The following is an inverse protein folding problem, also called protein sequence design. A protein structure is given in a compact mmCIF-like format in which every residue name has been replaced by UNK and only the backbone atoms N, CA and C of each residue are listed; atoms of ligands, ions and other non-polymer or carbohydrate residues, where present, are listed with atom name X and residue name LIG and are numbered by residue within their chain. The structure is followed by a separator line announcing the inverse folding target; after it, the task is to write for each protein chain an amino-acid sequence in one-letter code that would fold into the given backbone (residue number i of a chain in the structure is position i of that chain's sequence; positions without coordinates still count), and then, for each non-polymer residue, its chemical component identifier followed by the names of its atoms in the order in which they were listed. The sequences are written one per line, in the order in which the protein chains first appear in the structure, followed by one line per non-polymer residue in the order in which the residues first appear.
data_IF_938474525449
#
_entry.id   IF_938474525449
#
_cell.length_a   1.000
_cell.length_b   1.000
_cell.length_c   1.000
_cell.angle_alpha   90.00
_cell.angle_beta   90.00
_cell.angle_gamma   90.00
#
_symmetry.space_group_name_H-M   'P 1'
#
loop_
_entity.id
_entity.type
_entity.pdbx_description
1 polymer ?
#
# COMPACT_ATOMS: atom_id res chain seq x y z
N UNK A 1 -3.99 -3.32 18.10
CA UNK A 1 -2.57 -3.59 18.44
C UNK A 1 -2.03 -2.55 16.94
N UNK A 2 -1.45 -1.30 17.99
CA UNK A 2 -0.88 -0.15 16.91
C UNK A 2 -0.07 -0.83 15.99
N UNK A 3 0.26 -0.25 14.69
CA UNK A 3 1.75 -1.21 14.02
C UNK A 3 2.78 -0.05 15.09
N UNK A 4 4.01 -1.02 14.76
CA UNK A 4 5.28 -0.65 15.65
C UNK A 4 5.51 0.56 14.50
N UNK A 5 5.34 1.76 14.64
CA UNK A 5 6.12 2.97 14.45
C UNK A 5 6.91 3.00 14.26
N UNK A 6 7.98 2.38 14.40
CA UNK A 6 9.52 2.24 13.90
C UNK A 6 9.87 3.62 13.39
N UNK A 7 10.51 4.25 14.68
CA UNK A 7 11.19 5.54 13.91
C UNK A 7 12.71 5.22 13.62
N UNK A 8 12.66 5.04 12.67
CA UNK A 8 14.18 4.87 12.02
C UNK A 8 15.37 6.16 11.98
N UNK A 9 15.79 6.36 13.42
CA UNK A 9 16.44 6.96 13.95
C UNK A 9 18.00 7.48 12.31
N UNK A 10 17.92 6.61 11.74
CA UNK A 10 18.70 6.99 10.51
C UNK A 10 18.00 8.21 9.79
N UNK A 11 18.62 9.56 10.26
CA UNK A 11 18.88 10.95 9.78
C UNK A 11 19.17 10.57 8.08
N UNK A 12 18.86 10.50 7.31
CA UNK A 12 18.69 10.32 5.99
C UNK A 12 18.49 12.22 5.78
N UNK A 13 19.52 12.84 4.64
CA UNK A 13 19.10 14.16 4.89
C UNK A 13 17.80 14.02 3.85
N UNK A 14 16.61 14.74 4.25
CA UNK A 14 15.60 14.96 3.67
C UNK A 14 15.45 16.10 2.90
N UNK A 15 16.28 16.77 2.43
CA UNK A 15 16.54 17.50 1.47
C UNK A 15 16.92 16.50 0.33
N UNK A 16 17.54 15.60 0.48
CA UNK A 16 17.92 15.00 -0.66
C UNK A 16 16.64 14.16 -1.11
N UNK A 17 15.80 13.91 -0.15
CA UNK A 17 13.98 13.19 -0.48
C UNK A 17 13.27 14.11 -1.20
N UNK A 18 13.31 14.99 -0.83
CA UNK A 18 12.47 16.27 -1.36
C UNK A 18 13.24 16.23 -2.80
N UNK A 19 14.39 16.07 -3.35
CA UNK A 19 14.96 16.33 -4.46
C UNK A 19 15.07 15.24 -5.13
N UNK A 20 14.58 13.97 -4.61
CA UNK A 20 14.30 12.61 -5.74
C UNK A 20 12.85 12.81 -6.09
N UNK A 21 11.79 13.33 -4.73
CA UNK A 21 10.11 13.67 -5.17
C UNK A 21 10.08 14.52 -6.45
N UNK A 22 11.00 15.55 -6.30
CA UNK A 22 10.89 16.27 -7.59
C UNK A 22 11.58 15.92 -8.89
N UNK A 23 12.76 15.43 -8.84
CA UNK A 23 13.09 14.85 -9.66
C UNK A 23 12.41 13.22 -10.62
N UNK A 24 11.55 12.29 -9.39
CA UNK A 24 10.68 11.61 -10.03
C UNK A 24 9.64 12.08 -10.25
N UNK A 25 9.20 13.20 -9.78
CA UNK A 25 7.80 14.04 -10.32
C UNK A 25 6.84 13.19 -9.41
N UNK A 26 7.24 12.40 -8.11
CA UNK A 26 5.74 11.99 -7.69
C UNK A 26 4.65 12.99 -7.05
N UNK A 27 3.58 12.12 -7.09
CA UNK A 27 2.51 12.96 -6.20
C UNK A 27 2.85 13.10 -5.45
N UNK A 28 2.75 14.93 -4.56
CA UNK A 28 2.84 14.69 -3.27
C UNK A 28 1.52 15.52 -2.67
N UNK A 29 1.32 15.07 -1.58
CA UNK A 29 0.04 15.42 -0.85
C UNK A 29 0.63 16.21 -0.10
N UNK A 30 -0.43 17.58 0.42
CA UNK A 30 0.18 19.25 1.43
C UNK A 30 -1.44 19.12 2.09
N UNK A 31 -1.54 18.71 2.91
CA UNK A 31 -2.84 19.32 3.67
C UNK A 31 -2.38 20.77 4.85
N UNK A 32 -2.91 21.96 4.60
CA UNK A 32 -2.68 23.16 5.14
C UNK A 32 -3.88 23.99 5.38
N UNK A 33 -3.72 24.35 6.20
CA UNK A 33 -4.46 26.16 6.70
C UNK A 33 -4.09 27.17 6.26
N UNK A 34 -5.05 27.95 5.10
CA UNK A 34 -4.78 29.12 4.13
C UNK A 34 -5.88 29.79 4.56
N UNK A 35 -5.83 31.70 4.79
CA UNK A 35 -7.11 32.25 4.70
C UNK A 35 -7.53 32.55 3.50
N UNK A 36 -9.00 31.81 3.27
CA UNK A 36 -9.82 31.88 2.15
C UNK A 36 -11.22 32.97 2.52
N UNK A 37 -11.10 33.84 2.25
CA UNK A 37 -12.41 35.10 2.40
C UNK A 37 -11.89 35.40 3.60
N UNK A 38 -10.98 35.79 4.13
CA UNK A 38 -11.00 36.20 5.27
C UNK A 38 -10.85 34.81 6.23
N UNK A 39 -11.18 34.08 6.28
CA UNK A 39 -11.27 32.71 7.09
C UNK A 39 -10.21 31.65 6.97
N UNK A 40 -9.82 31.12 8.01
CA UNK A 40 -9.17 29.89 8.04
C UNK A 40 -10.00 28.74 7.28
N UNK A 41 -8.96 28.12 6.32
CA UNK A 41 -9.90 26.94 5.70
C UNK A 41 -8.87 25.69 5.48
N UNK A 42 -9.08 24.96 5.98
CA UNK A 42 -8.51 23.22 5.66
C UNK A 42 -8.41 22.92 3.91
N UNK A 43 -7.15 23.02 3.47
CA UNK A 43 -7.09 22.24 1.86
C UNK A 43 -6.31 21.01 2.16
N UNK A 44 -6.90 20.41 1.36
CA UNK A 44 -5.91 19.23 0.87
C UNK A 44 -5.61 19.10 -0.57
N UNK A 45 -4.44 19.61 -0.54
CA UNK A 45 -3.76 19.48 -2.14
C UNK A 45 -2.73 18.28 -2.54
N UNK A 46 -3.31 17.44 -3.58
CA UNK A 46 -2.21 16.96 -4.38
C UNK A 46 -1.60 17.14 -5.74
N UNK A 47 -0.29 17.56 -6.05
CA UNK A 47 0.43 18.33 -6.64
C UNK A 47 2.16 17.48 -6.82
N UNK A 48 3.09 18.77 -7.18
CA UNK A 48 4.20 18.27 -7.51
C UNK A 48 5.07 19.51 -7.46
N UNK A 49 6.58 19.14 -6.65
CA UNK A 49 7.49 19.85 -6.37
C UNK A 49 7.93 20.34 -7.85
N UNK A 50 8.51 21.59 -7.99
CA UNK A 50 9.15 22.14 -9.06
C UNK A 50 10.44 22.52 -8.93
N UNK A 51 10.66 23.15 -7.49
CA UNK A 51 11.96 23.47 -7.04
C UNK A 51 12.11 23.27 -5.96
N UNK A 52 13.50 22.25 -5.30
CA UNK A 52 13.58 22.19 -4.05
C UNK A 52 14.98 22.64 -3.74
N UNK A 53 15.28 23.98 -2.57
CA UNK A 53 16.77 24.48 -2.49
C UNK A 53 16.39 24.56 -0.73
N UNK A 54 17.10 23.25 -0.43
CA UNK A 54 17.24 22.78 1.20
C UNK A 54 15.93 22.55 1.73
N UNK A 55 15.10 23.17 2.32
CA UNK A 55 14.21 23.19 2.56
C UNK A 55 12.67 23.87 2.30
N UNK A 56 13.38 24.85 1.27
CA UNK A 56 12.11 25.07 0.43
C UNK A 56 11.95 24.77 -0.74
N UNK A 57 10.58 24.66 -0.89
CA UNK A 57 10.30 24.21 -2.07
C UNK A 57 9.26 25.03 -2.52
N UNK A 58 9.19 24.61 -4.00
CA UNK A 58 7.63 25.71 -4.85
C UNK A 58 7.08 23.91 -5.55
N UNK A 59 6.06 24.01 -4.59
CA UNK A 59 4.86 23.14 -5.12
C UNK A 59 3.72 23.78 -5.58
N UNK A 60 3.32 22.66 -6.60
CA UNK A 60 2.26 23.19 -7.75
C UNK A 60 0.95 22.11 -7.28
N UNK A 61 0.18 22.43 -7.12
CA UNK A 61 -1.31 21.63 -6.71
C UNK A 61 -1.58 21.30 -8.26
N UNK A 62 -2.50 20.28 -8.30
CA UNK A 62 -3.14 19.71 -9.73
C UNK A 62 -4.48 19.27 -9.11
N UNK A 63 -4.50 19.19 -7.76
CA UNK A 63 -5.98 18.82 -7.26
C UNK A 63 -5.66 19.21 -5.75
N UNK A 64 -7.27 20.14 -5.93
CA UNK A 64 -7.42 20.54 -4.44
C UNK A 64 -8.68 20.62 -3.94
N UNK A 65 -9.11 20.45 -2.61
CA UNK A 65 -10.04 19.95 -2.30
C UNK A 65 -9.89 20.43 -0.46
N UNK A 66 -10.97 21.48 -0.43
CA UNK A 66 -11.62 22.08 0.99
C UNK A 66 -12.44 20.95 1.75
N UNK A 67 -11.64 21.24 2.77
CA UNK A 67 -12.32 20.09 3.90
C UNK A 67 -13.16 21.24 4.20
N UNK A 68 -14.35 20.66 4.92
CA UNK A 68 -15.63 21.25 5.28
C UNK A 68 -15.43 20.74 6.99
N UNK A 69 -15.97 21.92 7.69
CA UNK A 69 -15.88 21.88 8.90
C UNK A 69 -15.30 22.78 9.24
N UNK A 70 -15.29 23.20 10.96
CA UNK A 70 -14.38 24.64 11.50
C UNK A 70 -12.30 23.85 11.03
N UNK A 71 -11.90 24.67 10.54
CA UNK A 71 -10.02 24.52 10.42
C UNK A 71 -10.35 23.99 12.13
N UNK A 72 -8.72 23.29 12.33
CA UNK A 72 -7.89 22.69 13.51
C UNK A 72 -6.89 23.07 13.50
N UNK A 73 -6.21 23.38 12.49
CA UNK A 73 -4.74 23.92 12.14
C UNK A 73 -4.78 25.43 12.28
N UNK A 74 -3.19 25.64 12.57
CA UNK A 74 -2.74 27.10 12.41
C UNK A 74 -2.52 27.58 11.11
N UNK A 75 -2.80 28.64 11.02
CA UNK A 75 -2.76 29.72 9.45
C UNK A 75 -1.11 29.51 9.47
N UNK A 76 -1.16 29.35 7.76
CA UNK A 76 0.12 29.04 7.27
C UNK A 76 1.04 27.55 7.62
N UNK A 77 0.43 27.08 8.66
CA UNK A 77 0.86 25.66 8.72
C UNK A 77 0.64 24.14 8.04
N UNK A 78 1.34 23.37 7.87
CA UNK A 78 0.90 22.37 6.62
C UNK A 78 1.83 21.12 6.93
N UNK A 79 1.21 20.51 6.75
CA UNK A 79 1.74 18.73 6.75
C UNK A 79 2.12 18.04 5.28
N UNK A 80 2.99 17.76 5.30
CA UNK A 80 3.30 16.87 3.78
C UNK A 80 3.23 15.36 3.88
N UNK A 81 2.95 14.46 2.87
CA UNK A 81 3.22 13.48 2.58
C UNK A 81 3.69 13.08 1.06
N UNK A 82 4.41 12.22 0.74
CA UNK A 82 4.87 11.69 -0.31
C UNK A 82 5.40 10.50 0.00
N UNK A 83 5.82 9.16 -1.05
CA UNK A 83 6.46 8.09 -1.38
C UNK A 83 7.19 8.02 -2.61
N UNK A 84 8.24 7.76 -2.18
CA UNK A 84 9.50 7.15 -2.79
C UNK A 84 9.57 5.97 -3.12
N UNK A 85 9.55 5.19 -4.20
CA UNK A 85 10.34 3.82 -4.51
C UNK A 85 12.19 3.62 -4.71
N UNK A 86 12.24 3.02 -3.97
CA UNK A 86 14.38 2.59 -3.97
C UNK A 86 13.96 1.52 -4.63
N UNK A 87 15.07 0.98 -5.64
CA UNK A 87 15.82 -0.12 -5.68
C UNK A 87 16.55 -0.74 -4.71
N UNK A 88 16.34 -1.55 -3.96
CA UNK A 88 17.31 -2.61 -3.37
C UNK A 88 18.12 -4.02 -4.10
N UNK A 89 18.66 -4.34 -3.52
CA UNK A 89 18.97 -5.69 -4.16
C UNK A 89 18.32 -6.75 -3.74
N UNK A 90 17.06 -6.92 -2.75
CA UNK A 90 16.21 -7.57 -2.49
C UNK A 90 14.83 -6.93 -3.34
N UNK A 91 14.85 -6.10 -4.29
CA UNK A 91 13.85 -5.58 -4.94
C UNK A 91 13.37 -4.10 -4.82
N UNK A 92 12.31 -3.43 -5.15
CA UNK A 92 11.83 -2.79 -4.99
C UNK A 92 10.90 -1.70 -3.52
N UNK A 93 11.85 -1.49 -2.80
CA UNK A 93 11.48 -0.88 -1.52
C UNK A 93 10.08 0.77 -1.47
N UNK A 94 9.38 0.74 -0.90
CA UNK A 94 8.34 1.93 -0.87
C UNK A 94 8.56 2.70 0.09
N UNK A 95 9.05 3.52 0.44
CA UNK A 95 9.71 4.68 1.40
C UNK A 95 8.30 5.86 1.59
N UNK A 96 7.92 6.03 2.67
CA UNK A 96 6.78 7.18 2.84
C UNK A 96 7.47 8.06 3.71
N UNK A 97 7.50 9.50 3.64
CA UNK A 97 7.70 10.57 3.62
C UNK A 97 6.92 11.74 4.83
N UNK A 98 6.70 12.04 5.97
CA UNK A 98 5.94 12.57 6.02
C UNK A 98 6.24 13.62 7.46
N UNK A 99 5.98 14.74 7.41
CA UNK A 99 6.29 15.65 8.34
C UNK A 99 5.61 17.48 7.98
N UNK A 100 6.07 17.97 9.25
CA UNK A 100 5.55 19.21 8.99
C UNK A 100 6.22 20.48 8.62
N UNK A 101 5.50 21.76 8.05
CA UNK A 101 5.92 22.81 7.02
C UNK A 101 5.04 23.86 7.53
N UNK A 102 5.70 25.09 6.94
CA UNK A 102 4.55 26.20 7.06
C UNK A 102 4.76 26.57 5.00
N UNK A 103 3.82 27.20 5.09
CA UNK A 103 3.20 28.30 3.91
C UNK A 103 4.15 29.11 4.04
N UNK A 104 5.61 29.77 2.99
CA UNK A 104 6.05 31.19 3.23
C UNK A 104 5.32 32.13 2.36
N UNK A 105 4.53 31.43 0.83
CA UNK A 105 3.68 32.37 0.08
C UNK A 105 3.06 31.70 -0.76
N UNK A 106 1.97 32.71 -0.74
CA UNK A 106 0.61 32.14 -2.18
C UNK A 106 0.60 32.52 -3.51
N UNK A 107 1.10 31.66 -4.24
CA UNK A 107 1.39 32.62 -5.80
C UNK A 107 0.09 32.26 -6.19
N UNK A 108 -0.60 33.16 -6.85
CA UNK A 108 -2.32 33.04 -6.95
C UNK A 108 -1.94 33.32 -8.43
N UNK A 109 -2.54 32.81 -9.48
CA UNK A 109 -2.92 33.39 -10.97
C UNK A 109 -3.68 34.88 -11.02
N UNK A 110 -3.80 34.63 -12.38
CA UNK A 110 -4.73 35.89 -12.94
C UNK A 110 -6.07 36.16 -12.22
N UNK A 111 -6.28 35.15 -12.36
CA UNK A 111 -8.52 35.18 -11.84
C UNK A 111 -8.08 34.55 -10.60
N UNK A 112 -6.83 34.75 -9.81
CA UNK A 112 -6.72 34.51 -8.26
C UNK A 112 -6.53 33.20 -8.39
N UNK A 113 -7.14 32.34 -8.49
CA UNK A 113 -6.67 30.80 -8.50
C UNK A 113 -4.90 30.34 -8.05
N UNK A 114 -5.05 29.21 -6.85
CA UNK A 114 -3.93 29.27 -6.09
C UNK A 114 -3.31 28.25 -7.44
N UNK A 115 -1.79 29.05 -7.98
CA UNK A 115 -0.50 28.22 -9.07
C UNK A 115 -0.07 27.95 -8.51
N UNK A 116 0.59 28.26 -6.98
CA UNK A 116 1.87 27.49 -6.36
C UNK A 116 2.09 27.77 -4.87
N UNK A 117 2.27 27.29 -4.28
CA UNK A 117 2.56 27.79 -2.98
C UNK A 117 4.68 27.67 -2.73
N UNK A 118 5.09 28.37 -2.25
CA UNK A 118 6.40 28.10 -1.54
C UNK A 118 6.30 27.71 -0.06
N UNK A 119 6.83 26.50 0.21
CA UNK A 119 6.66 25.69 1.56
C UNK A 119 8.00 25.95 2.25
N UNK A 120 8.47 26.18 3.45
CA UNK A 120 9.64 25.57 4.12
C UNK A 120 9.22 24.15 4.84
N UNK A 121 9.53 23.18 4.34
CA UNK A 121 9.60 21.74 5.16
C UNK A 121 10.32 21.58 5.84
N UNK A 122 9.49 21.10 7.37
CA UNK A 122 10.37 20.41 8.57
C UNK A 122 12.03 19.64 7.99
N UNK A 123 12.89 19.98 8.91
CA UNK A 123 14.09 19.22 8.76
C UNK A 123 14.32 17.73 9.14
N UNK A 124 13.61 17.26 9.91
CA UNK A 124 13.34 15.67 10.28
C UNK A 124 11.63 15.75 10.11
N UNK A 125 11.38 14.37 9.62
CA UNK A 125 10.25 14.04 9.05
C UNK A 125 10.09 12.26 9.20
N UNK A 126 8.85 11.93 9.66
CA UNK A 126 8.32 10.16 9.71
C UNK A 126 9.05 9.76 8.25
N UNK A 127 9.53 8.54 8.49
CA UNK A 127 9.92 7.81 7.04
C UNK A 127 9.18 6.44 7.51
N UNK A 128 8.49 5.79 7.21
CA UNK A 128 8.20 4.86 7.21
C UNK A 128 7.99 3.93 5.85
N UNK A 129 8.33 2.58 6.34
CA UNK A 129 8.02 1.74 5.12
C UNK A 129 7.08 1.36 4.44
N UNK A 130 6.37 1.75 3.53
CA UNK A 130 4.78 1.88 2.75
C UNK A 130 4.76 0.65 2.16
N UNK A 131 3.50 0.17 2.23
CA UNK A 131 3.27 -1.11 1.19
C UNK A 131 3.12 -0.65 -0.73
N UNK A 132 3.92 -1.49 -0.84
CA UNK A 132 3.86 -1.60 -2.11
C UNK A 132 3.01 -1.22 -3.32
N UNK A 133 1.88 -2.38 -3.40
CA UNK A 133 0.85 -2.68 -3.84
C UNK A 133 -0.65 -2.22 -2.76
N UNK A 134 -1.43 -1.45 -3.40
CA UNK A 134 -2.67 -1.65 -2.65
C UNK A 134 -3.06 -3.07 -2.02
N UNK A 135 -3.86 -2.88 -1.11
CA UNK A 135 -4.36 -4.21 -0.78
C UNK A 135 -6.27 -3.34 -1.04
N UNK A 136 -6.39 -4.95 -1.88
CA UNK A 136 -8.26 -4.11 -1.78
C UNK A 136 -8.80 -5.17 -0.97
N UNK A 137 -9.90 -4.74 0.13
CA UNK A 137 -10.75 -5.82 0.77
C UNK A 137 -11.08 -6.51 0.01
N UNK A 138 -11.36 -8.17 0.07
CA UNK A 138 -12.04 -9.28 -0.30
C UNK A 138 -13.26 -9.13 0.33
N UNK A 139 -14.24 -10.06 -0.17
CA UNK A 139 -15.09 -10.67 0.55
C UNK A 139 -15.44 -11.71 -0.75
N UNK A 140 -16.56 -12.84 -0.31
CA UNK A 140 -16.76 -13.94 -1.02
C UNK A 140 -17.59 -13.61 -2.03
N UNK A 141 -17.58 -12.93 -2.72
CA UNK A 141 -18.76 -12.07 -3.52
C UNK A 141 -17.67 -11.77 -4.88
N UNK A 142 -16.48 -11.22 -4.38
CA UNK A 142 -15.51 -10.42 -5.49
C UNK A 142 -14.92 -11.62 -6.33
N UNK A 143 -15.01 -13.33 -6.20
CA UNK A 143 -14.25 -14.36 -6.98
C UNK A 143 -15.24 -15.93 -7.16
N UNK A 144 -15.11 -15.76 -7.94
CA UNK A 144 -15.87 -16.92 -8.78
C UNK A 144 -15.36 -17.83 -7.84
N UNK A 145 -13.91 -18.13 -8.07
CA UNK A 145 -12.93 -19.44 -7.52
C UNK A 145 -11.43 -18.22 -6.93
N UNK A 146 -11.36 -18.98 -5.71
CA UNK A 146 -9.97 -19.24 -5.11
C UNK A 146 -9.83 -19.97 -4.53
N UNK A 147 -8.11 -20.59 -3.98
CA UNK A 147 -7.72 -21.43 -3.75
C UNK A 147 -6.29 -21.62 -3.03
N UNK A 148 -5.96 -22.62 -2.21
CA UNK A 148 -4.80 -22.40 -1.64
C UNK A 148 -4.60 -23.89 -1.25
N UNK A 149 -3.41 -24.59 -1.63
CA UNK A 149 -3.00 -26.07 -1.66
C UNK A 149 -1.22 -25.76 -1.12
N UNK A 150 -0.89 -26.25 -0.09
CA UNK A 150 0.59 -26.27 0.15
C UNK A 150 1.47 -27.21 -0.72
N UNK A 151 2.85 -27.09 -1.10
CA UNK A 151 3.23 -27.59 -2.00
C UNK A 151 4.99 -27.91 -1.11
N UNK A 152 4.80 -29.31 -1.60
CA UNK A 152 6.40 -29.81 -1.38
C UNK A 152 7.24 -29.45 -2.55
N UNK A 153 7.23 -29.21 -3.89
CA UNK A 153 7.12 -29.22 -4.72
C UNK A 153 6.52 -28.52 -5.98
N UNK A 154 7.01 -27.23 -6.51
CA UNK A 154 6.16 -26.66 -7.66
C UNK A 154 5.84 -27.29 -8.49
N UNK A 155 4.90 -27.56 -9.26
CA UNK A 155 4.59 -28.15 -10.33
C UNK A 155 5.37 -27.58 -11.70
N UNK A 156 5.49 -29.05 -12.63
CA UNK A 156 6.60 -28.35 -13.47
C UNK A 156 5.46 -28.93 -14.88
N UNK A 157 4.66 -29.22 -15.13
CA UNK A 157 4.05 -30.07 -15.97
C UNK A 157 2.67 -29.58 -15.93
N UNK A 158 2.07 -29.49 -17.19
CA UNK A 158 0.50 -28.83 -16.83
C UNK A 158 -0.79 -30.10 -16.16
N UNK A 159 -0.13 -31.22 -16.28
CA UNK A 159 -0.57 -32.64 -16.17
C UNK A 159 -0.50 -32.67 -14.60
N UNK A 160 0.42 -32.20 -13.96
CA UNK A 160 0.65 -32.05 -12.39
C UNK A 160 -0.25 -30.76 -11.91
N UNK A 161 -0.36 -29.74 -12.53
CA UNK A 161 -1.04 -28.66 -12.14
C UNK A 161 -2.52 -28.89 -11.79
N UNK A 162 -3.04 -29.92 -13.05
CA UNK A 162 -4.34 -30.35 -13.19
C UNK A 162 -4.43 -30.75 -12.05
N UNK A 163 -4.04 -32.00 -11.88
CA UNK A 163 -4.22 -33.18 -10.94
C UNK A 163 -4.16 -31.99 -9.11
N UNK A 164 -3.14 -31.57 -8.83
CA UNK A 164 -3.41 -30.21 -8.03
C UNK A 164 -4.68 -29.86 -7.82
N UNK A 165 -4.99 -29.12 -8.63
CA UNK A 165 -6.39 -27.73 -8.77
C UNK A 165 -7.50 -29.07 -8.96
N UNK A 166 -7.79 -30.26 -9.12
CA UNK A 166 -8.38 -31.59 -8.80
C UNK A 166 -8.86 -31.89 -7.81
N UNK A 167 -7.16 -32.33 -6.90
CA UNK A 167 -7.09 -32.38 -5.62
C UNK A 167 -8.18 -31.41 -5.07
N UNK A 168 -7.79 -30.36 -4.64
CA UNK A 168 -8.10 -29.15 -4.30
C UNK A 168 -9.45 -28.82 -4.55
N UNK A 169 -9.98 -29.50 -5.77
CA UNK A 169 -11.91 -29.11 -5.72
C UNK A 169 -12.30 -30.55 -5.22
N UNK A 170 -11.71 -31.55 -5.28
CA UNK A 170 -12.52 -32.76 -4.22
C UNK A 170 -11.74 -32.64 -3.00
N UNK A 171 -11.62 -31.62 -2.30
CA UNK A 171 -11.29 -31.45 -0.96
C UNK A 171 -12.42 -30.72 -0.29
N UNK A 172 -12.79 -30.75 0.98
CA UNK A 172 -13.76 -30.18 1.92
C UNK A 172 -13.48 -28.85 2.45
N UNK A 173 -12.18 -28.14 1.47
CA UNK A 173 -12.03 -26.75 1.56
C UNK A 173 -12.81 -26.12 0.81
N UNK A 174 -12.79 -25.02 1.56
CA UNK A 174 -14.08 -23.78 1.01
C UNK A 174 -13.65 -23.13 -0.61
N UNK A 175 -14.79 -22.86 -1.12
CA UNK A 175 -14.48 -22.49 -2.81
C UNK A 175 -15.41 -22.04 -3.08
N UNK A 176 -15.44 -20.38 -3.12
CA UNK A 176 -14.14 -19.69 -3.16
C UNK A 176 -13.63 -19.40 -1.79
N UNK A 177 -12.08 -20.09 -1.54
CA UNK A 177 -11.16 -19.31 -0.26
C UNK A 177 -11.78 -18.02 0.07
N UNK A 178 -12.19 -18.22 1.45
CA UNK A 178 -12.20 -16.75 2.05
C UNK A 178 -10.69 -15.78 2.59
N UNK A 179 -11.33 -15.01 1.36
CA UNK A 179 -9.99 -13.63 1.15
C UNK A 179 -10.07 -12.90 2.21
N UNK A 180 -9.58 -12.26 3.15
CA UNK A 180 -9.70 -10.94 3.52
C UNK A 180 -9.46 -10.13 2.55
N UNK A 181 -8.26 -9.91 2.26
CA UNK A 181 -7.46 -8.75 1.30
C UNK A 181 -6.60 -9.51 -0.56
N UNK A 182 -6.66 -8.67 -1.01
CA UNK A 182 -5.42 -9.24 -2.33
C UNK A 182 -5.26 -8.10 -3.14
N UNK A 183 -3.76 -8.00 -3.02
CA UNK A 183 -2.50 -7.12 -3.62
C UNK A 183 -1.97 -7.75 -4.66
N UNK A 184 -1.33 -7.04 -6.05
CA UNK A 184 -0.63 -7.81 -6.70
C UNK A 184 0.53 -8.81 -6.45
N UNK A 185 0.95 -8.42 -5.20
CA UNK A 185 1.83 -9.18 -4.46
C UNK A 185 1.66 -9.86 -3.14
N UNK A 186 0.86 -10.12 -3.24
CA UNK A 186 0.39 -11.34 -2.32
C UNK A 186 -1.26 -11.24 -1.44
N UNK A 187 -1.85 -12.04 -1.01
CA UNK A 187 -3.11 -12.50 -0.54
C UNK A 187 -2.93 -12.33 1.33
N UNK A 188 -3.93 -12.23 1.59
CA UNK A 188 -4.11 -12.86 3.05
C UNK A 188 -5.68 -13.46 2.92
N UNK A 189 -5.86 -14.66 3.32
CA UNK A 189 -6.94 -15.99 3.39
C UNK A 189 -7.39 -16.15 4.70
N UNK A 190 -8.78 -16.29 5.11
CA UNK A 190 -8.95 -16.97 6.38
C UNK A 190 -8.72 -18.49 5.77
N UNK A 191 -8.08 -19.38 7.12
CA UNK A 191 -7.76 -20.78 6.90
C UNK A 191 -8.69 -21.31 8.00
N UNK A 192 -9.08 -22.08 8.00
CA UNK A 192 -9.85 -23.25 9.23
C UNK A 192 -8.01 -23.79 10.23
N UNK A 193 -8.66 -24.02 11.58
CA UNK A 193 -7.19 -23.88 12.08
C UNK A 193 -5.91 -25.07 11.72
N UNK A 194 -6.51 -26.06 11.06
CA UNK A 194 -6.23 -27.47 10.65
C UNK A 194 -5.51 -26.89 9.66
N UNK A 195 -5.93 -26.24 8.91
CA UNK A 195 -4.95 -25.97 7.35
C UNK A 195 -4.06 -24.94 8.13
N UNK A 196 -4.81 -24.08 8.47
CA UNK A 196 -3.24 -22.92 9.23
C UNK A 196 -2.31 -24.06 9.94
N UNK A 197 -2.25 -24.88 10.60
CA UNK A 197 -1.38 -25.72 11.48
C UNK A 197 -0.26 -25.74 10.56
N UNK A 198 -0.47 -25.95 8.99
CA UNK A 198 0.74 -26.79 8.13
C UNK A 198 1.81 -25.44 8.34
N UNK A 199 2.71 -25.45 9.09
CA UNK A 199 3.42 -24.68 9.72
C UNK A 199 5.27 -25.06 8.68
N UNK A 200 4.75 -25.98 7.91
CA UNK A 200 6.34 -26.68 7.47
C UNK A 200 6.31 -26.19 5.59
N UNK A 201 5.18 -26.26 4.79
CA UNK A 201 5.58 -25.84 3.74
C UNK A 201 6.25 -25.09 3.39
N UNK A 202 7.19 -24.42 2.45
CA UNK A 202 7.87 -23.47 2.26
C UNK A 202 7.16 -22.68 0.74
N UNK A 203 6.37 -23.65 0.20
CA UNK A 203 5.97 -22.87 -0.86
C UNK A 203 4.27 -23.22 -0.91
N UNK A 204 3.08 -22.35 -1.50
CA UNK A 204 2.14 -22.73 -1.48
C UNK A 204 1.49 -22.30 -2.93
N UNK A 205 0.72 -22.98 -3.49
CA UNK A 205 0.33 -22.64 -5.27
C UNK A 205 -1.36 -21.89 -4.62
N UNK A 206 -1.25 -20.52 -5.27
CA UNK A 206 -2.48 -19.98 -4.52
C UNK A 206 -3.10 -19.48 -5.72
N UNK A 207 -4.39 -19.52 -6.06
CA UNK A 207 -5.14 -19.19 -7.09
C UNK A 207 -5.95 -18.37 -7.18
N UNK A 208 -6.89 -17.63 -8.01
CA UNK A 208 -7.97 -16.90 -8.03
C UNK A 208 -8.77 -16.44 -9.50
N UNK A 209 -9.97 -16.45 -9.30
CA UNK A 209 -10.70 -15.92 -10.76
C UNK A 209 -11.38 -14.78 -10.08
N UNK A 210 -11.17 -13.71 -10.29
CA UNK A 210 -11.64 -12.63 -9.82
C UNK A 210 -13.41 -12.47 -10.81
N UNK A 211 -14.51 -12.03 -10.16
CA UNK A 211 -15.30 -12.04 -10.55
C UNK A 211 -15.52 -10.71 -12.17
N UNK A 212 -14.84 -10.03 -11.80
CA UNK A 212 -14.63 -8.62 -12.89
C UNK A 212 -13.91 -9.28 -13.45
N UNK A 213 -12.84 -10.13 -13.87
CA UNK A 213 -12.14 -10.71 -14.99
C UNK A 213 -12.99 -11.20 -16.20
N UNK A 214 -12.82 -10.88 -17.18
CA UNK A 214 -13.18 -11.25 -18.15
C UNK A 214 -13.07 -12.98 -18.52
N UNK A 215 -14.29 -13.75 -18.77
CA UNK A 215 -15.27 -14.88 -18.46
C UNK A 215 -13.85 -15.38 -19.46
N UNK A 216 -12.93 -14.87 -20.47
CA UNK A 216 -12.39 -15.89 -21.19
C UNK A 216 -10.90 -15.47 -20.35
N UNK A 217 -10.48 -14.68 -19.84
CA UNK A 217 -9.27 -14.87 -19.28
C UNK A 217 -8.52 -15.88 -18.07
N UNK A 218 -7.55 -16.00 -18.08
CA UNK A 218 -6.90 -17.55 -17.40
C UNK A 218 -7.07 -17.37 -16.27
N UNK A 219 -6.89 -17.81 -15.04
CA UNK A 219 -6.90 -17.94 -13.49
C UNK A 219 -5.58 -17.28 -13.48
N UNK A 220 -5.46 -16.13 -12.71
CA UNK A 220 -4.87 -15.75 -11.60
C UNK A 220 -3.71 -17.39 -10.88
N UNK A 221 -2.26 -17.52 -11.09
CA UNK A 221 -2.19 -18.91 -10.31
C UNK A 221 -0.90 -18.61 -10.01
N UNK A 222 -0.42 -18.37 -8.58
CA UNK A 222 1.06 -17.81 -8.06
C UNK A 222 2.03 -19.49 -7.43
N UNK A 223 2.86 -19.32 -7.35
CA UNK A 223 3.76 -19.93 -6.20
C UNK A 223 3.89 -18.55 -4.94
N UNK A 224 3.59 -19.21 -3.77
CA UNK A 224 3.73 -17.79 -2.66
C UNK A 224 4.31 -18.65 -1.60
N UNK A 225 5.15 -17.18 -0.61
CA UNK A 225 5.49 -18.02 0.51
C UNK A 225 4.84 -17.28 1.53
N UNK A 226 4.46 -18.31 2.84
CA UNK A 226 4.14 -17.93 4.01
C UNK A 226 4.61 -16.48 4.72
N UNK A 227 4.09 -15.33 5.28
CA UNK A 227 4.83 -14.59 5.74
C UNK A 227 4.42 -14.48 7.40
N UNK A 228 3.11 -14.59 7.53
CA UNK A 228 2.65 -15.07 8.74
C UNK A 228 1.23 -15.28 9.43
N UNK A 229 0.59 -15.25 10.70
CA UNK A 229 -0.47 -15.38 10.67
C UNK A 229 -1.30 -14.66 11.81
N UNK A 230 -2.67 -14.80 11.54
CA UNK A 230 -3.14 -13.61 12.66
C UNK A 230 -4.34 -13.85 12.41
N UNK A 231 -4.63 -14.61 13.86
CA UNK A 231 -5.94 -15.19 14.60
C UNK A 231 -7.15 -13.61 14.61
N UNK A 232 -6.97 -12.65 15.18
CA UNK A 232 -7.74 -11.39 15.21
C UNK A 232 -8.44 -11.23 13.54
N UNK A 233 -8.07 -11.86 12.88
CA UNK A 233 -8.27 -11.46 11.30
C UNK A 233 -9.52 -12.14 10.91
N UNK A 234 -9.61 -13.21 11.46
CA UNK A 234 -10.80 -14.19 11.48
C UNK A 234 -11.43 -14.85 12.44
N UNK A 235 -12.84 -14.93 12.84
CA UNK A 235 -13.43 -15.47 14.13
C UNK A 235 -13.71 -17.26 14.25
N UNK A 236 -13.57 -17.92 12.64
CA UNK A 236 -13.54 -19.08 12.34
C UNK A 236 -12.04 -19.68 12.11
N UNK A 237 -11.17 -19.31 12.22
CA UNK A 237 -9.78 -19.81 12.36
C UNK A 237 -8.50 -18.76 11.95
N UNK A 238 -7.77 -19.05 11.20
CA UNK A 238 -6.66 -17.86 11.28
C UNK A 238 -6.03 -17.56 9.86
N UNK A 239 -6.18 -16.48 9.88
CA UNK A 239 -5.51 -15.27 8.84
C UNK A 239 -3.93 -16.21 8.28
N UNK A 240 -4.05 -16.35 7.20
CA UNK A 240 -2.42 -16.67 6.73
C UNK A 240 -2.44 -15.44 5.70
N UNK A 241 -1.11 -14.78 5.62
CA UNK A 241 -0.37 -13.93 4.78
C UNK A 241 0.56 -14.90 4.00
N UNK A 242 0.45 -14.53 2.74
CA UNK A 242 0.86 -15.02 1.39
C UNK A 242 1.98 -13.59 0.75
N UNK A 243 3.17 -14.29 0.83
CA UNK A 243 4.16 -13.18 -0.66
C UNK A 243 3.94 -13.77 -1.62
N UNK A 244 3.22 -13.36 -3.03
CA UNK A 244 3.82 -13.88 -4.37
C UNK A 244 5.31 -14.37 -4.67
N UNK A 245 5.91 -14.89 -4.91
CA UNK A 245 7.31 -15.29 -5.62
C UNK A 245 7.09 -14.92 -6.87
N UNK A 246 6.25 -16.13 -7.65
CA UNK A 246 6.21 -16.34 -9.40
C UNK A 246 4.24 -16.39 -9.63
N UNK A 247 4.32 -15.90 -10.63
CA UNK A 247 3.00 -15.96 -11.55
C UNK A 247 3.27 -17.23 -12.71
N UNK A 248 2.35 -17.84 -12.98
CA UNK A 248 2.25 -18.57 -13.98
C UNK A 248 2.15 -17.46 -15.35
N UNK A 249 2.90 -18.00 -16.02
CA UNK A 249 2.51 -17.66 -17.30
C UNK A 249 1.72 -18.56 -18.66
N UNK A 250 0.72 -18.46 -17.98
CA UNK A 250 -0.29 -19.40 -18.67
C UNK A 250 -0.44 -19.45 -20.41
N UNK A 251 0.14 -18.38 -20.91
CA UNK A 251 0.52 -17.98 -22.42
C UNK A 251 1.42 -18.83 -23.26
N UNK A 252 2.61 -19.54 -22.18
CA UNK A 252 3.66 -20.18 -22.52
C UNK A 252 3.30 -21.21 -23.10
N UNK A 253 3.63 -21.73 -24.18
CA UNK A 253 3.40 -22.90 -25.37
C UNK A 253 4.37 -24.06 -24.76
N UNK A 254 5.31 -23.52 -23.75
CA UNK A 254 5.96 -25.00 -23.57
C UNK A 254 5.08 -26.26 -23.27
N UNK A 255 6.01 -27.32 -22.97
CA UNK A 255 5.64 -28.28 -22.67
C UNK A 255 5.51 -28.46 -20.77
N UNK A 256 7.01 -27.34 -20.69
CA UNK A 256 6.66 -27.33 -19.00
C UNK A 256 6.00 -26.14 -18.46
N UNK A 257 5.80 -25.95 -17.77
CA UNK A 257 5.58 -24.54 -16.80
C UNK A 257 6.48 -23.56 -16.67
N UNK A 258 6.08 -22.31 -17.06
CA UNK A 258 7.16 -21.33 -16.65
C UNK A 258 6.01 -20.53 -15.55
N UNK A 259 7.09 -20.22 -14.65
CA UNK A 259 7.02 -19.38 -13.69
C UNK A 259 7.65 -18.17 -13.83
N UNK A 260 7.14 -16.77 -13.77
CA UNK A 260 7.85 -15.39 -13.98
C UNK A 260 7.90 -15.02 -12.86
N UNK A 261 8.91 -14.94 -12.03
CA UNK A 261 9.24 -13.97 -10.93
C UNK A 261 8.72 -12.36 -11.03
N UNK A 262 8.25 -12.71 -10.01
CA UNK A 262 7.02 -11.21 -9.43
C UNK A 262 7.35 -10.94 -8.15
N UNK A 263 8.63 -11.28 -7.35
CA UNK A 263 8.74 -11.16 -6.10
C UNK A 263 9.19 -9.51 -5.71
N UNK A 264 10.09 -9.00 -7.06
CA UNK A 264 10.06 -7.64 -6.81
C UNK A 264 9.16 -6.69 -7.07
N UNK A 265 8.29 -7.16 -8.62
CA UNK A 265 7.84 -6.73 -9.47
C UNK A 265 6.35 -6.83 -8.71
N UNK A 266 5.37 -7.87 -8.27
CA UNK A 266 4.14 -7.83 -8.17
C UNK A 266 3.85 -8.34 -9.88
N UNK A 267 2.48 -8.45 -9.74
CA UNK A 267 1.90 -9.42 -10.64
C UNK A 267 1.06 -7.92 -11.20
N UNK A 268 1.41 -7.48 -12.78
CA UNK A 268 0.96 -6.73 -13.11
C UNK A 268 -0.29 -6.52 -14.01
N UNK A 269 -0.36 -8.37 -13.78
CA UNK A 269 -1.93 -8.59 -14.69
C UNK A 269 -2.97 -8.50 -13.56
N UNK A 270 -2.70 -8.76 -12.31
CA UNK A 270 -3.23 -8.77 -11.10
C UNK A 270 -3.60 -7.28 -10.74
N UNK A 271 -2.31 -6.46 -11.12
CA UNK A 271 -2.54 -5.33 -10.62
C UNK A 271 -3.73 -4.15 -11.38
N UNK A 272 -3.68 -5.01 -12.69
CA UNK A 272 -4.49 -4.03 -13.47
C UNK A 272 -5.80 -4.69 -12.88
N UNK A 273 -6.22 -6.16 -13.01
CA UNK A 273 -7.87 -6.64 -12.61
C UNK A 273 -8.41 -5.47 -11.29
N UNK A 274 -7.15 -5.05 -10.16
CA UNK A 274 -7.12 -5.62 -9.01
C UNK A 274 -7.93 -3.25 -9.00
N UNK A 275 -7.28 -2.63 -9.96
CA UNK A 275 -7.84 -1.38 -10.22
C UNK A 275 -9.88 -1.26 -10.67
N UNK A 276 -10.12 -2.40 -11.07
CA UNK A 276 -11.47 -2.35 -11.37
C UNK A 276 -12.36 -2.62 -10.17
N UNK A 277 -11.58 -2.74 -9.10
CA UNK A 277 -12.41 -2.94 -7.58
C UNK A 277 -11.53 -1.51 -6.67
N UNK A 278 -11.37 -0.50 -7.23
CA UNK A 278 -11.11 0.57 -6.59
C UNK A 278 -12.58 1.01 -5.89
N UNK A 279 -12.82 0.83 -5.26
CA UNK A 279 -13.96 1.00 -3.65
C UNK A 279 -13.44 2.16 -2.86
N UNK A 280 -13.27 3.61 -3.47
CA UNK A 280 -12.55 4.28 -3.10
C UNK A 280 -13.16 4.39 -1.31
N UNK A 281 -12.84 4.21 -0.41
CA UNK A 281 -12.35 4.82 0.73
C UNK A 281 -11.08 4.95 0.68
N UNK A 282 -10.63 6.01 1.51
CA UNK A 282 -9.47 6.72 1.32
C UNK A 282 -8.17 5.88 1.66
N UNK A 283 -7.37 5.97 1.69
CA UNK A 283 -5.76 5.61 2.08
C UNK A 283 -5.69 6.16 3.51
N UNK A 284 -6.13 6.30 4.39
CA UNK A 284 -6.43 6.38 5.79
C UNK A 284 -6.13 5.47 6.19
N UNK A 285 -4.36 5.60 6.77
CA UNK A 285 -3.37 5.13 8.47
C UNK A 285 -2.63 5.10 8.88
N UNK A 286 -2.11 5.67 9.43
CA UNK A 286 -2.64 6.26 10.62
C UNK A 286 -1.65 7.86 10.95
N UNK A 287 -2.72 8.93 11.25
CA UNK A 287 -1.82 9.95 11.53
C UNK A 287 -1.11 8.81 13.43
N UNK A 288 0.10 9.72 13.57
CA UNK A 288 0.47 9.57 14.94
C UNK A 288 -0.43 10.46 15.82
N UNK A 289 -0.45 9.34 16.42
CA UNK A 289 -1.31 9.33 17.74
C UNK A 289 -0.63 11.12 18.79
N UNK A 290 -1.39 12.24 18.70
CA UNK A 290 -0.78 13.11 19.48
C UNK A 290 -0.58 12.80 21.30
N UNK A 291 1.11 12.87 21.19
CA UNK A 291 1.69 12.73 22.37
C UNK A 291 1.15 14.11 22.88
N UNK A 292 0.26 14.16 23.87
CA UNK A 292 0.07 15.27 25.26
C UNK A 292 1.26 15.24 26.06
N UNK A 293 1.92 15.85 25.87
CA UNK A 293 3.41 16.70 26.96
C UNK A 293 2.84 16.97 28.36
N UNK A 294 2.01 16.23 29.40
CA UNK A 294 1.88 17.00 30.41
C UNK A 294 3.40 16.90 31.01
N UNK A 295 4.03 17.14 31.45
CA UNK A 295 4.91 17.47 31.83
C UNK A 295 4.63 18.20 33.57
N UNK A 296 4.10 17.81 34.59
CA UNK A 296 4.07 18.10 36.16
C UNK A 296 4.92 17.45 36.75
N UNK A 297 6.22 17.89 36.58
CA UNK A 297 7.48 17.77 37.63
C UNK A 297 6.55 18.18 38.94
N UNK A 298 6.23 17.06 40.04
CA UNK A 298 6.30 17.80 41.57
C UNK A 298 7.49 17.28 42.40
N UNK A 299 8.16 18.17 42.81
CA UNK A 299 9.20 18.11 43.54
C UNK A 299 8.96 18.78 44.71
N UNK A 300 8.48 17.81 45.87
CA UNK A 300 8.52 18.11 46.91
C UNK A 300 9.38 18.52 48.12
N UNK A 301 9.45 19.16 48.83
CA UNK A 301 10.59 19.31 50.03
C UNK A 301 9.51 18.59 50.89
#
# INVERSE_FOLDING_TARGET
MTAPTSYCLWNSNTTEAFARAMRQRVTVRIKCCLPREGKPTDIVMHGRLRNVEGREVLFVPRHAEVQQGKSKAEENTCEFFFSLEQREESGISRMGYQGPGMVLEEVKGEKGDLRSLRLRLARSCAVRQMRRHKRVPWNEDRSRLAGITPLDNPPTTRAELKDLLAQYYASSHPNPLPLINLSAGGACACLPDDISAITLASTYLFFVVPNKAAGSDPPYIFLSKKMGTCKSLCDQGTALRLLFTEELDWFSQSPHLKWDDILATGSERLQACLELYDDTEDEEDEAPAETTSASKSRLTA
#
